data_IF_803038174580
#
_entry.id   IF_803038174580
#
_cell.length_a   1.000
_cell.length_b   1.000
_cell.length_c   1.000
_cell.angle_alpha   90.00
_cell.angle_beta   90.00
_cell.angle_gamma   90.00
#
_symmetry.space_group_name_H-M   'P 1'
#
loop_
_entity.id
_entity.type
_entity.pdbx_description
1 polymer ?
#
# COMPACT_ATOMS: atom_id res chain seq x y z
N UNK A 1 -26.23 4.60 -2.23
CA UNK A 1 -25.71 3.55 -3.36
C UNK A 1 -25.48 2.51 -2.23
N UNK A 2 -25.49 1.37 -2.58
CA UNK A 2 -25.23 0.01 -2.02
C UNK A 2 -23.26 -0.25 -2.39
N UNK A 3 -22.79 -0.79 -1.17
CA UNK A 3 -21.62 -1.29 -1.41
C UNK A 3 -21.11 -1.81 -2.51
N UNK A 4 -22.18 -3.04 -2.98
CA UNK A 4 -22.17 -3.86 -4.74
C UNK A 4 -21.90 -2.42 -5.61
N UNK A 5 -22.89 -1.62 -5.48
CA UNK A 5 -22.49 -0.40 -6.77
C UNK A 5 -21.37 0.01 -6.53
N UNK A 6 -20.81 0.39 -5.46
CA UNK A 6 -19.48 1.91 -5.44
C UNK A 6 -18.49 0.79 -5.56
N UNK A 7 -18.61 -0.80 -5.63
CA UNK A 7 -17.30 -1.81 -5.94
C UNK A 7 -17.52 -2.31 -6.90
N UNK A 8 -18.52 -2.56 -7.75
CA UNK A 8 -18.75 -2.55 -9.21
C UNK A 8 -18.27 -1.41 -10.18
N UNK A 9 -18.54 -0.21 -9.70
CA UNK A 9 -18.23 0.89 -10.62
C UNK A 9 -16.12 1.14 -9.98
N UNK A 10 -15.99 1.06 -9.43
CA UNK A 10 -14.39 0.96 -9.26
C UNK A 10 -14.16 -0.10 -9.68
N UNK A 11 -14.06 -1.27 -9.99
CA UNK A 11 -13.62 -2.25 -10.31
C UNK A 11 -13.76 -2.20 -11.84
N UNK A 12 -14.79 -1.42 -12.79
CA UNK A 12 -14.80 -1.14 -13.87
C UNK A 12 -13.86 0.41 -14.05
N UNK A 13 -13.86 0.80 -13.61
CA UNK A 13 -12.77 2.40 -13.36
C UNK A 13 -10.77 1.34 -13.41
N UNK A 14 -10.97 0.64 -12.57
CA UNK A 14 -9.52 -0.11 -12.24
C UNK A 14 -8.96 -0.92 -14.15
N UNK A 15 -10.80 -1.66 -14.29
CA UNK A 15 -10.19 -2.32 -15.78
C UNK A 15 -9.61 -1.54 -17.06
N UNK A 16 -10.49 -0.20 -16.87
CA UNK A 16 -10.09 0.96 -18.03
C UNK A 16 -8.11 1.11 -17.72
N UNK A 17 -7.81 1.17 -16.60
CA UNK A 17 -6.34 1.54 -16.29
C UNK A 17 -5.34 0.19 -16.63
N UNK A 18 -6.05 -0.74 -15.69
CA UNK A 18 -4.85 -2.08 -15.22
C UNK A 18 -5.48 -3.47 -16.41
N UNK A 19 -6.05 -2.86 -17.16
CA UNK A 19 -6.59 -4.06 -18.23
C UNK A 19 -6.26 -3.85 -19.89
N UNK A 20 -5.20 -2.76 -19.54
CA UNK A 20 -4.20 -2.67 -20.86
C UNK A 20 -3.56 -3.74 -21.16
N UNK A 21 -2.77 -4.55 -21.79
CA UNK A 21 -2.20 -5.61 -22.26
C UNK A 21 -0.61 -5.02 -22.79
N UNK A 22 0.30 -4.97 -22.16
CA UNK A 22 1.65 -4.67 -22.81
C UNK A 22 2.10 -6.64 -23.04
N UNK A 23 3.43 -6.24 -24.08
CA UNK A 23 3.74 -7.42 -24.30
C UNK A 23 5.16 -8.37 -23.30
N UNK A 24 5.11 -7.46 -21.98
CA UNK A 24 5.83 -7.77 -21.36
C UNK A 24 5.22 -7.82 -20.06
N UNK A 25 3.73 -7.38 -19.32
CA UNK A 25 2.69 -7.58 -18.62
C UNK A 25 1.29 -8.11 -18.56
N UNK A 26 1.35 -9.13 -18.48
CA UNK A 26 -0.23 -9.54 -18.40
C UNK A 26 -0.77 -8.55 -17.73
N UNK A 27 -2.61 -8.38 -18.38
CA UNK A 27 -3.48 -8.08 -17.69
C UNK A 27 -4.06 -8.47 -16.50
N UNK A 28 -4.12 -7.66 -15.80
CA UNK A 28 -4.69 -8.00 -14.04
C UNK A 28 -6.29 -8.94 -14.36
N UNK A 29 -6.50 -9.53 -13.77
CA UNK A 29 -7.61 -10.91 -14.09
C UNK A 29 -8.85 -9.64 -13.41
N UNK A 30 -9.64 -9.91 -14.14
CA UNK A 30 -11.30 -9.17 -14.03
C UNK A 30 -11.47 -9.75 -12.11
N UNK A 31 -11.44 -10.59 -11.50
CA UNK A 31 -11.84 -11.27 -10.88
C UNK A 31 -11.00 -10.14 -9.36
N UNK A 32 -9.25 -10.48 -10.00
CA UNK A 32 -8.62 -10.06 -8.75
C UNK A 32 -9.03 -8.16 -8.61
N UNK A 33 -9.41 -7.61 -9.76
CA UNK A 33 -9.88 -5.95 -9.65
C UNK A 33 -11.29 -6.22 -8.93
N UNK A 34 -12.45 -7.00 -9.21
CA UNK A 34 -13.02 -7.05 -8.54
C UNK A 34 -12.87 -7.40 -6.54
N UNK A 35 -11.98 -8.08 -6.26
CA UNK A 35 -11.88 -8.00 -5.17
C UNK A 35 -11.08 -6.60 -4.55
N UNK A 36 -10.17 -6.48 -5.30
CA UNK A 36 -9.43 -5.27 -5.20
C UNK A 36 -10.26 -4.20 -5.01
N UNK A 37 -11.52 -3.74 -5.38
CA UNK A 37 -12.30 -3.10 -5.18
C UNK A 37 -13.09 -2.97 -4.17
N UNK A 38 -13.67 -4.21 -3.86
CA UNK A 38 -14.31 -4.44 -2.83
C UNK A 38 -13.42 -4.00 -1.56
N UNK A 39 -12.55 -4.62 -1.25
CA UNK A 39 -11.38 -4.03 -0.66
C UNK A 39 -11.22 -2.45 -0.54
N UNK A 40 -11.20 -1.95 -1.34
CA UNK A 40 -10.99 -0.89 -1.35
C UNK A 40 -12.38 0.18 -0.88
N UNK A 41 -12.84 -0.35 -0.70
CA UNK A 41 -14.89 0.24 -0.62
C UNK A 41 -15.22 -0.31 1.20
N UNK A 42 -14.30 -1.36 1.39
CA UNK A 42 -14.43 -1.52 2.70
C UNK A 42 -13.61 -0.25 3.96
N UNK A 43 -12.16 -0.03 3.35
CA UNK A 43 -11.55 0.90 3.40
C UNK A 43 -12.25 2.34 3.53
N UNK A 44 -12.98 2.78 2.31
CA UNK A 44 -13.53 3.86 2.38
C UNK A 44 -14.63 4.14 3.18
N UNK A 45 -15.52 2.84 2.89
CA UNK A 45 -16.42 2.79 4.51
C UNK A 45 -16.15 2.71 5.87
N UNK A 46 -14.82 2.77 5.81
CA UNK A 46 -14.41 2.85 7.31
C UNK A 46 -14.77 1.26 7.94
N UNK A 47 -14.94 0.70 7.52
CA UNK A 47 -14.71 -0.76 8.11
C UNK A 47 -13.33 -1.70 8.21
N UNK A 48 -12.35 -0.94 7.20
CA UNK A 48 -11.06 -1.50 7.63
C UNK A 48 -10.24 -0.24 7.49
N UNK A 49 -9.03 0.10 8.37
CA UNK A 49 -8.30 1.72 8.01
C UNK A 49 -7.44 1.37 6.64
N UNK A 50 -7.08 0.19 6.33
CA UNK A 50 -6.51 -0.32 4.97
C UNK A 50 -6.48 -1.34 4.38
N UNK A 51 -5.86 -1.34 3.15
CA UNK A 51 -6.06 -2.67 2.46
C UNK A 51 -4.53 -3.02 1.59
N UNK A 52 -3.71 -4.07 1.54
CA UNK A 52 -2.65 -3.75 0.95
C UNK A 52 -3.44 -4.09 -0.46
N UNK A 53 -2.55 -3.93 -1.69
CA UNK A 53 -2.79 -4.38 -2.43
C UNK A 53 -1.26 -5.93 -3.39
N UNK A 54 -2.37 -6.89 -3.04
CA UNK A 54 -1.44 -8.12 -3.15
C UNK A 54 -1.74 -8.84 -4.09
N UNK A 55 -2.95 -8.87 -5.51
CA UNK A 55 -3.48 -9.21 -6.30
C UNK A 55 -2.41 -9.48 -7.09
N UNK A 56 -1.61 -8.29 -7.49
CA UNK A 56 -0.20 -8.64 -8.20
C UNK A 56 0.56 -7.61 -7.95
N UNK A 57 1.95 -7.59 -8.49
CA UNK A 57 2.41 -6.97 -8.11
C UNK A 57 2.62 -5.38 -9.10
N UNK A 58 1.80 -4.40 -8.54
CA UNK A 58 1.62 -3.12 -8.84
C UNK A 58 3.02 -2.55 -9.54
N UNK A 59 3.34 -1.60 -10.42
CA UNK A 59 4.36 -1.16 -11.46
C UNK A 59 4.01 0.72 -11.02
N UNK A 60 5.12 1.87 -11.15
CA UNK A 60 4.63 2.46 -10.94
C UNK A 60 3.49 3.75 -12.16
N UNK A 61 3.44 2.98 -12.79
CA UNK A 61 2.06 3.20 -13.95
C UNK A 61 0.86 2.75 -13.35
N UNK A 62 1.09 1.56 -12.68
CA UNK A 62 -0.28 0.98 -11.63
C UNK A 62 -0.95 1.48 -10.92
N UNK A 63 0.03 2.20 -9.82
CA UNK A 63 -0.27 2.85 -9.07
C UNK A 63 -0.80 4.57 -9.76
N UNK A 64 -0.33 5.42 -10.21
CA UNK A 64 -0.97 6.05 -11.17
C UNK A 64 -2.35 6.34 -11.81
N UNK A 65 -2.92 5.01 -11.51
CA UNK A 65 -3.65 4.23 -12.62
C UNK A 65 -4.66 3.91 -11.44
N UNK A 66 -4.42 3.79 -10.86
CA UNK A 66 -5.27 3.43 -9.11
C UNK A 66 -5.91 4.65 -8.68
N UNK A 67 -4.54 5.41 -8.58
CA UNK A 67 -4.69 7.03 -8.06
C UNK A 67 -5.83 8.15 -9.11
N UNK A 68 -6.10 7.39 -9.67
CA UNK A 68 -7.21 8.18 -11.02
C UNK A 68 -8.23 7.65 -11.04
N UNK A 69 -8.39 6.19 -10.62
CA UNK A 69 -9.22 5.73 -10.44
C UNK A 69 -10.26 6.08 -9.09
N UNK A 70 -9.25 6.07 -8.22
CA UNK A 70 -9.96 6.29 -6.42
C UNK A 70 -10.48 8.01 -6.95
N UNK A 71 -9.79 9.17 -7.30
CA UNK A 71 -9.65 10.15 -7.94
C UNK A 71 -11.34 10.34 -8.68
N UNK A 72 -11.28 9.71 -9.63
CA UNK A 72 -12.68 9.31 -10.44
C UNK A 72 -14.57 9.21 -9.91
N UNK A 73 -13.96 7.91 -9.06
CA UNK A 73 -14.93 7.68 -8.43
C UNK A 73 -15.03 8.43 -7.12
N UNK A 74 -14.74 9.18 -6.69
CA UNK A 74 -14.28 10.41 -5.99
C UNK A 74 -14.49 9.57 -4.27
N UNK A 75 -13.51 9.14 -4.45
CA UNK A 75 -12.84 7.97 -2.76
C UNK A 75 -11.85 9.35 -2.38
N UNK A 76 -12.48 10.36 -1.70
CA UNK A 76 -11.31 11.86 -1.66
C UNK A 76 -10.99 11.80 -0.52
N UNK A 77 -11.39 10.45 0.58
CA UNK A 77 -11.10 9.77 2.20
C UNK A 77 -9.92 9.29 2.13
N UNK A 78 -9.34 8.53 1.01
CA UNK A 78 -8.78 7.61 0.45
C UNK A 78 -7.10 8.16 -0.03
N UNK A 79 -5.40 7.45 0.11
CA UNK A 79 -4.41 8.18 -0.02
C UNK A 79 -4.08 6.54 -0.67
N UNK A 80 -3.64 6.43 -1.76
CA UNK A 80 -2.17 5.28 -2.31
C UNK A 80 -1.20 5.68 -1.44
N UNK A 81 -0.14 4.51 -0.66
CA UNK A 81 0.53 4.73 0.15
C UNK A 81 1.51 3.26 -0.79
N UNK A 82 3.11 4.00 -1.58
CA UNK A 82 3.76 2.82 -2.39
C UNK A 82 4.92 3.19 -1.64
N UNK A 83 5.01 1.83 -1.13
CA UNK A 83 6.96 1.68 -0.42
C UNK A 83 7.94 1.16 -1.41
N UNK A 84 8.65 2.15 -1.57
CA UNK A 84 10.25 1.53 -2.52
C UNK A 84 11.48 1.62 -1.34
N UNK A 85 12.54 0.64 -1.63
CA UNK A 85 11.96 -0.58 -2.40
C UNK A 85 11.18 -1.45 -2.19
N UNK A 86 10.17 -1.83 -1.38
CA UNK A 86 9.71 -2.84 -0.58
C UNK A 86 8.81 -3.30 -1.98
N UNK A 87 8.32 -2.67 -2.68
CA UNK A 87 7.17 -2.69 -3.75
C UNK A 87 5.93 -3.28 -3.24
N UNK A 88 5.63 -2.88 -1.66
CA UNK A 88 4.14 -2.70 -0.93
C UNK A 88 3.61 -1.56 -1.21
N UNK A 89 1.88 -1.96 -1.56
CA UNK A 89 1.27 -0.84 -2.05
C UNK A 89 -0.31 -0.93 -1.16
N UNK A 90 -0.91 0.10 -0.43
CA UNK A 90 -1.58 0.28 0.31
C UNK A 90 -2.47 1.43 -0.01
N UNK A 91 -3.78 1.01 0.02
CA UNK A 91 -5.19 2.03 -0.03
C UNK A 91 -5.18 2.38 1.55
N UNK A 92 -4.92 3.52 2.19
CA UNK A 92 -5.66 3.97 3.36
C UNK A 92 -6.55 4.97 3.65
N UNK A 93 -7.26 4.75 4.57
CA UNK A 93 -8.54 5.58 4.60
C UNK A 93 -7.72 6.65 5.88
N UNK A 94 -7.49 8.41 5.40
CA UNK A 94 -7.00 9.62 5.61
C UNK A 94 -7.92 9.64 7.51
N UNK A 95 -9.42 9.65 7.15
CA UNK A 95 -9.77 9.88 8.68
C UNK A 95 -9.56 8.77 9.67
N UNK A 96 -8.96 7.50 9.17
CA UNK A 96 -9.09 6.96 10.03
C UNK A 96 -7.92 6.60 10.65
N UNK A 97 -6.53 6.84 9.63
CA UNK A 97 -5.42 7.20 9.98
C UNK A 97 -5.39 7.99 11.26
N UNK A 98 -5.65 9.34 10.67
CA UNK A 98 -6.06 10.41 11.90
C UNK A 98 -6.43 10.36 12.95
N UNK A 99 -7.51 9.31 13.37
CA UNK A 99 -8.56 9.39 14.66
C UNK A 99 -7.26 8.40 15.33
N UNK A 100 -7.00 7.15 14.53
CA UNK A 100 -6.33 6.08 15.65
C UNK A 100 -5.77 6.88 16.38
N UNK A 101 -6.65 6.67 17.62
CA UNK A 101 -5.17 6.36 19.34
C UNK A 101 -4.17 6.52 18.89
N UNK A 102 -3.03 7.39 19.48
CA UNK A 102 -1.71 7.04 20.04
C UNK A 102 -1.39 5.43 20.25
N UNK A 103 -0.95 4.77 19.02
CA UNK A 103 -0.30 3.27 19.17
C UNK A 103 -0.22 2.93 19.97
N UNK A 104 -2.41 2.24 20.52
CA UNK A 104 -2.66 1.51 21.67
C UNK A 104 -1.71 -0.18 21.44
N UNK A 105 -0.80 0.16 22.35
CA UNK A 105 0.25 -1.36 22.36
C UNK A 105 -0.38 -2.62 21.38
N UNK A 106 -0.19 -2.37 20.04
CA UNK A 106 -0.81 -3.95 19.41
C UNK A 106 0.59 -4.85 20.23
N UNK A 107 0.00 -5.94 20.20
CA UNK A 107 1.08 -7.02 20.65
C UNK A 107 1.87 -7.66 19.72
N UNK A 108 2.68 -6.88 19.92
CA UNK A 108 3.94 -6.75 19.28
C UNK A 108 4.96 -7.32 20.40
N UNK A 109 5.71 -8.94 19.76
CA UNK A 109 6.75 -9.36 20.02
C UNK A 109 7.66 -9.34 19.10
N UNK A 110 8.25 -8.18 19.12
CA UNK A 110 9.41 -7.71 18.66
C UNK A 110 10.83 -7.78 19.05
N UNK A 111 11.57 -8.71 18.42
CA UNK A 111 12.73 -8.49 18.65
C UNK A 111 13.51 -7.27 17.26
N UNK A 112 13.69 -6.66 17.91
CA UNK A 112 14.40 -5.03 17.32
C UNK A 112 14.00 -4.58 16.08
N UNK A 113 12.75 -3.99 15.71
CA UNK A 113 13.03 -3.22 14.47
C UNK A 113 14.00 -2.02 13.95
N UNK A 114 15.07 -1.84 13.54
CA UNK A 114 15.75 -1.04 12.75
C UNK A 114 15.62 0.51 12.43
N UNK A 115 13.84 0.51 12.12
CA UNK A 115 13.28 1.57 12.51
C UNK A 115 11.94 1.83 13.00
N UNK A 116 11.86 2.48 14.14
CA UNK A 116 10.46 2.81 15.00
C UNK A 116 9.33 2.70 14.04
N UNK A 117 8.30 1.65 14.57
CA UNK A 117 7.16 2.07 13.62
C UNK A 117 6.40 2.97 13.25
N UNK A 118 6.45 4.06 14.79
CA UNK A 118 5.94 5.43 15.09
C UNK A 118 6.51 6.32 13.85
N UNK A 119 7.08 6.33 13.33
CA UNK A 119 8.02 7.04 12.27
C UNK A 119 7.54 6.67 10.90
N UNK A 120 7.29 5.66 10.94
CA UNK A 120 6.40 4.89 9.61
C UNK A 120 4.66 5.55 9.38
N UNK A 121 4.63 5.46 10.77
CA UNK A 121 3.48 5.60 10.88
C UNK A 121 3.23 7.50 10.82
N UNK A 122 4.02 8.19 11.35
CA UNK A 122 4.26 9.47 11.73
C UNK A 122 4.62 9.92 10.06
N UNK A 123 5.15 9.21 9.04
CA UNK A 123 5.11 9.57 7.39
C UNK A 123 3.64 9.35 6.97
N UNK A 124 2.97 8.32 6.80
CA UNK A 124 1.57 8.04 6.56
C UNK A 124 0.87 8.90 6.93
N UNK A 125 0.62 9.13 8.35
CA UNK A 125 0.16 10.53 8.79
C UNK A 125 0.20 12.10 7.86
N UNK A 126 1.03 12.20 7.69
CA UNK A 126 2.04 13.52 7.36
C UNK A 126 1.25 13.75 5.64
N UNK A 127 1.26 12.22 5.14
CA UNK A 127 0.69 11.96 3.76
C UNK A 127 -0.81 12.41 4.00
N UNK A 128 -1.42 11.58 4.87
CA UNK A 128 -2.96 11.89 5.17
C UNK A 128 -3.41 13.27 5.72
N UNK A 129 -2.57 13.83 6.03
CA UNK A 129 -2.82 15.24 6.14
C UNK A 129 -2.90 16.25 4.76
N UNK A 130 -1.90 15.98 4.21
CA UNK A 130 -1.21 16.45 2.89
C UNK A 130 -2.60 16.80 2.23
N UNK A 131 -3.22 15.79 1.93
CA UNK A 131 -4.44 15.26 1.16
C UNK A 131 -4.00 14.80 -0.59
N UNK A 132 -3.04 14.74 -0.57
CA UNK A 132 -2.88 14.18 -2.14
C UNK A 132 -2.82 12.87 -2.12
N UNK A 133 -3.46 12.41 -3.64
CA UNK A 133 -4.25 11.01 -3.86
C UNK A 133 -3.02 9.89 -3.57
N UNK A 134 -1.30 10.01 -3.98
CA UNK A 134 -1.09 9.05 -4.38
C UNK A 134 0.19 9.82 -3.05
N UNK A 135 1.00 8.85 -1.91
CA UNK A 135 2.38 9.53 -1.59
C UNK A 135 3.50 7.74 -1.59
N UNK A 136 4.81 8.20 -2.05
CA UNK A 136 5.99 7.56 -2.10
C UNK A 136 6.80 7.96 -0.76
N UNK A 137 7.14 6.40 -0.01
CA UNK A 137 7.50 6.17 0.86
C UNK A 137 9.05 5.81 0.65
N UNK A 138 10.22 6.32 0.28
CA UNK A 138 11.37 5.47 0.10
C UNK A 138 12.08 5.23 1.68
N UNK A 139 13.01 4.05 1.26
CA UNK A 139 14.09 3.77 2.41
C UNK A 139 15.53 4.12 1.39
N UNK A 140 16.51 4.38 2.11
CA UNK A 140 17.64 4.00 2.25
C UNK A 140 18.43 2.95 1.85
N UNK A 141 18.32 2.12 2.43
CA UNK A 141 18.16 0.96 2.53
C UNK A 141 17.47 -0.08 1.92
N UNK A 142 17.62 -1.15 0.92
CA UNK A 142 16.15 -2.16 0.32
C UNK A 142 16.43 -2.88 0.98
N UNK A 143 17.41 -3.87 1.78
CA UNK A 143 17.10 -4.52 2.56
C UNK A 143 16.39 -4.37 3.90
N UNK A 144 16.31 -3.67 4.38
CA UNK A 144 15.60 -2.58 5.47
C UNK A 144 14.26 -2.98 5.12
N UNK A 145 14.08 -1.69 4.23
CA UNK A 145 12.80 -1.56 3.94
C UNK A 145 11.84 -2.69 3.85
N UNK A 146 12.34 -3.50 3.53
CA UNK A 146 11.34 -5.12 3.65
C UNK A 146 10.71 -5.10 4.81
N UNK A 147 11.55 -5.59 5.83
CA UNK A 147 11.45 -5.74 7.42
C UNK A 147 11.10 -4.33 7.87
N UNK A 148 11.30 -3.10 7.55
CA UNK A 148 10.55 -2.38 8.63
C UNK A 148 8.71 -2.03 7.90
N UNK A 149 8.73 -2.30 6.66
CA UNK A 149 7.21 -2.99 6.38
C UNK A 149 6.08 -3.79 7.07
N UNK A 150 6.92 -4.77 7.00
CA UNK A 150 6.32 -6.10 7.58
C UNK A 150 5.23 -5.56 9.47
N UNK A 151 6.11 -4.90 10.31
CA UNK A 151 5.04 -4.35 11.58
C UNK A 151 3.93 -3.65 10.86
N UNK A 152 4.64 -2.57 9.77
CA UNK A 152 3.56 -1.12 9.17
C UNK A 152 2.00 -2.34 8.78
N UNK A 153 2.71 -2.90 8.05
CA UNK A 153 1.35 -4.13 7.53
C UNK A 153 0.69 -4.58 8.71
N UNK A 154 1.06 -5.05 9.85
CA UNK A 154 0.26 -5.50 11.01
C UNK A 154 -0.55 -4.61 11.46
N UNK A 155 -0.26 -3.52 11.59
CA UNK A 155 -1.13 -2.01 12.27
C UNK A 155 -2.05 -1.72 11.34
N UNK A 156 -1.32 -1.48 9.92
CA UNK A 156 -2.36 -0.91 9.42
C UNK A 156 -3.70 -2.01 8.61
N UNK A 157 -3.71 -3.39 8.73
CA UNK A 157 -4.47 -4.14 8.36
C UNK A 157 -5.37 -4.79 9.61
N UNK A 158 -4.76 -4.59 10.68
CA UNK A 158 -5.56 -5.02 11.64
C UNK A 158 -5.12 -5.97 12.22
N UNK A 159 -4.03 -6.85 11.98
CA UNK A 159 -3.97 -8.43 12.30
C UNK A 159 -2.62 -8.48 12.89
N UNK A 160 -2.59 -9.16 13.96
CA UNK A 160 -0.89 -9.60 15.28
C UNK A 160 0.06 -10.23 14.01
N UNK A 161 1.10 -9.95 13.96
CA UNK A 161 1.84 -10.31 13.60
C UNK A 161 3.63 -10.34 14.15
N UNK A 162 4.22 -11.57 13.96
CA UNK A 162 4.72 -12.42 14.92
C UNK A 162 6.41 -12.06 13.36
N UNK A 163 7.32 -11.62 13.84
CA UNK A 163 9.14 -12.01 13.18
C UNK A 163 9.86 -11.56 13.50
N UNK A 164 10.91 -12.45 13.13
CA UNK A 164 12.04 -11.91 13.72
C UNK A 164 12.88 -11.12 12.82
N UNK A 165 13.31 -9.67 13.67
CA UNK A 165 14.21 -9.33 11.92
C UNK A 165 15.79 -9.17 13.00
N UNK A 166 16.92 -9.21 11.63
CA UNK A 166 18.13 -8.73 12.04
C UNK A 166 17.90 -7.49 11.87
N UNK A 167 19.71 -7.10 12.74
CA UNK A 167 19.64 -5.35 12.87
C UNK A 167 20.15 -4.97 11.93
N UNK A 168 19.90 -3.88 10.81
CA UNK A 168 20.43 -2.73 9.67
C UNK A 168 19.97 -1.95 9.67
N UNK A 169 20.58 -0.33 9.96
CA UNK A 169 19.88 0.67 9.99
C UNK A 169 19.30 1.63 8.55
N UNK A 170 18.18 2.15 8.30
CA UNK A 170 17.19 2.52 7.37
C UNK A 170 16.78 3.82 7.66
N UNK A 171 16.68 5.09 6.73
CA UNK A 171 16.33 6.03 7.00
C UNK A 171 14.88 6.04 6.24
N UNK A 172 13.83 6.56 6.54
CA UNK A 172 12.71 6.47 5.70
C UNK A 172 12.93 8.19 5.27
N UNK A 173 12.20 8.41 4.18
CA UNK A 173 11.17 9.75 3.63
C UNK A 173 9.97 9.71 2.63
N UNK A 174 9.27 10.75 2.97
CA UNK A 174 7.65 10.84 2.39
C UNK A 174 7.87 11.91 1.29
N UNK A 175 7.17 11.84 -0.02
CA UNK A 175 6.81 13.03 -0.87
C UNK A 175 5.38 12.59 -1.90
N UNK A 176 4.86 13.48 -2.40
CA UNK A 176 4.18 13.06 -3.03
C UNK A 176 4.82 12.52 -4.31
N UNK A 177 3.82 11.09 -4.71
CA UNK A 177 3.95 10.59 -5.69
C UNK A 177 4.90 11.73 -7.04
N UNK A 178 5.74 10.81 -7.25
CA UNK A 178 6.49 11.99 -8.69
C UNK A 178 5.74 11.49 -9.82
N UNK A 179 5.80 12.95 -11.18
CA UNK A 179 5.12 12.22 -11.92
C UNK A 179 5.98 11.52 -13.31
N UNK A 180 7.56 11.66 -12.91
CA UNK A 180 8.30 10.48 -13.38
C UNK A 180 8.60 9.32 -12.59
N UNK A 181 7.71 8.74 -11.56
CA UNK A 181 7.78 7.72 -11.13
C UNK A 181 6.63 6.80 -11.72
N UNK A 182 5.85 7.23 -12.71
CA UNK A 182 4.89 6.73 -13.77
C UNK A 182 5.61 6.15 -15.03
N UNK A 183 6.95 5.81 -15.11
CA UNK A 183 6.86 4.58 -15.99
C UNK A 183 8.36 3.40 -15.92
N UNK A 184 7.99 2.48 -16.25
CA UNK A 184 7.74 0.89 -15.95
C UNK A 184 9.05 0.81 -15.84
N UNK A 185 10.51 1.67 -16.15
CA UNK A 185 11.78 1.76 -16.52
C UNK A 185 12.82 1.93 -15.12
N UNK A 186 12.16 2.12 -13.72
CA UNK A 186 12.74 2.79 -12.55
C UNK A 186 11.91 1.44 -11.39
N UNK A 187 11.63 0.67 -11.95
CA UNK A 187 11.39 -0.43 -10.80
C UNK A 187 11.54 -1.27 -11.87
N UNK A 188 12.97 -1.92 -10.57
CA UNK A 188 13.44 -2.94 -10.62
C UNK A 188 12.60 -4.44 -10.05
N UNK A 189 12.26 -5.23 -11.41
CA UNK A 189 11.49 -6.07 -10.72
C UNK A 189 11.80 -7.14 -10.14
N UNK A 190 12.31 -6.41 -8.38
CA UNK A 190 12.17 -7.02 -7.24
C UNK A 190 11.05 -7.59 -6.39
N UNK A 191 9.63 -8.24 -6.72
CA UNK A 191 8.57 -8.57 -6.66
C UNK A 191 8.95 -9.58 -5.70
N UNK A 192 9.10 -9.49 -4.58
CA UNK A 192 9.01 -10.69 -3.90
C UNK A 192 7.92 -10.75 -2.45
N UNK A 193 6.97 -10.90 -2.88
CA UNK A 193 5.61 -10.81 -2.46
C UNK A 193 6.35 -11.50 -0.84
N UNK A 194 5.50 -10.63 0.23
CA UNK A 194 5.85 -10.89 1.59
C UNK A 194 5.53 -12.44 1.73
N UNK A 195 3.98 -13.06 0.89
CA UNK A 195 3.91 -14.44 0.84
C UNK A 195 5.17 -15.71 0.64
N UNK A 196 6.48 -14.67 0.00
CA UNK A 196 7.61 -15.84 -0.54
C UNK A 196 8.51 -15.79 0.99
N UNK A 197 8.17 -15.50 1.94
CA UNK A 197 9.32 -15.35 3.13
C UNK A 197 8.27 -16.85 3.77
N UNK A 198 7.45 -17.59 3.57
CA UNK A 198 7.48 -19.17 4.29
C UNK A 198 8.41 -19.88 3.38
N UNK A 199 9.92 -19.82 4.39
CA UNK A 199 10.88 -20.89 4.55
C UNK A 199 11.27 -21.59 3.58
N UNK A 200 12.59 -21.41 3.52
CA UNK A 200 13.38 -22.98 3.39
C UNK A 200 14.89 -22.82 4.27
N UNK A 201 14.92 -24.10 5.08
CA UNK A 201 15.81 -23.92 6.08
C UNK A 201 17.37 -23.95 5.83
#
# INVERSE_FOLDING_TARGET
>A
MTLEAAAARLAARLAEGLGGRTARKPAVPASALARLALDIVLVEGRIRTATLIDAFAPSGRDCSEIAKALKDCQCTELVLIVFAPADQVFVVNRSCMLQAPDTSDPVYVCVNPAVPIDEILSHIQGACRDRGPAYLLTSSAPGAAKRCMVPACGWLLGYPVIYALREEHAAIASCPLPRSFATDDDWEELATSLTDYIWIA
#
